data_IF_676411200561
#
_entry.id   IF_676411200561
#
_cell.length_a   1.000
_cell.length_b   1.000
_cell.length_c   1.000
_cell.angle_alpha   90.00
_cell.angle_beta   90.00
_cell.angle_gamma   90.00
#
_symmetry.space_group_name_H-M   'P 1'
#
loop_
_entity.id
_entity.type
_entity.pdbx_description
1 polymer ?
#
# COMPACT_ATOMS: atom_id res chain seq x y z
N UNK A 1 -40.99 13.82 68.91
CA UNK A 1 -41.56 13.29 67.93
C UNK A 1 -40.13 13.94 67.01
N UNK A 2 -40.30 13.25 66.19
CA UNK A 2 -39.15 13.07 64.89
C UNK A 2 -39.22 13.40 63.64
N UNK A 3 -38.43 14.35 63.18
CA UNK A 3 -38.18 14.68 62.09
C UNK A 3 -36.77 14.72 61.07
N UNK A 4 -36.35 13.67 60.36
CA UNK A 4 -35.62 13.26 59.64
C UNK A 4 -34.50 14.16 59.35
N UNK A 5 -33.27 14.04 58.79
CA UNK A 5 -32.35 14.83 57.52
C UNK A 5 -32.69 14.37 56.42
N UNK A 6 -32.63 14.97 55.39
CA UNK A 6 -33.11 14.90 53.80
C UNK A 6 -32.22 14.29 53.86
N UNK A 7 -32.16 13.47 52.24
CA UNK A 7 -30.93 12.46 51.69
C UNK A 7 -30.46 13.57 50.97
N UNK A 8 -28.71 14.28 51.13
CA UNK A 8 -28.07 14.95 49.70
C UNK A 8 -28.03 13.83 48.75
N UNK A 9 -28.61 14.05 47.69
CA UNK A 9 -28.83 13.29 46.31
C UNK A 9 -27.59 13.94 45.71
N UNK A 10 -26.46 13.44 45.43
CA UNK A 10 -25.07 13.76 44.97
C UNK A 10 -25.67 13.40 43.06
N UNK A 11 -25.94 14.53 42.17
CA UNK A 11 -25.54 14.07 41.04
C UNK A 11 -24.22 13.63 40.62
N UNK A 12 -24.50 12.41 40.37
CA UNK A 12 -22.92 11.83 39.29
C UNK A 12 -22.75 12.68 38.45
N UNK A 13 -22.14 13.39 38.11
CA UNK A 13 -21.57 14.01 36.59
C UNK A 13 -20.79 13.17 36.16
N UNK A 14 -21.64 12.64 35.22
CA UNK A 14 -20.70 11.69 33.72
C UNK A 14 -19.93 12.44 33.45
N UNK A 15 -18.71 11.86 33.46
CA UNK A 15 -17.45 12.83 32.75
C UNK A 15 -17.48 12.43 31.75
N UNK A 16 -17.68 14.09 30.61
CA UNK A 16 -17.41 14.37 29.38
C UNK A 16 -16.46 13.15 28.77
N UNK A 17 -17.11 12.10 28.43
CA UNK A 17 -16.43 11.62 27.09
C UNK A 17 -15.07 11.77 27.19
N UNK A 18 -13.68 11.66 26.85
CA UNK A 18 -12.52 12.04 26.44
C UNK A 18 -13.16 12.18 24.86
N UNK A 19 -12.00 13.57 24.69
CA UNK A 19 -12.12 14.20 23.24
C UNK A 19 -12.33 12.80 22.40
N UNK A 20 -12.55 12.28 21.64
CA UNK A 20 -13.14 11.12 20.44
C UNK A 20 -11.84 11.16 19.74
N UNK A 21 -10.86 10.79 19.60
CA UNK A 21 -9.97 10.72 19.22
C UNK A 21 -10.54 10.65 17.23
N UNK A 22 -10.54 11.63 16.86
CA UNK A 22 -11.21 12.20 15.53
C UNK A 22 -9.97 10.91 14.59
N UNK A 23 -10.67 10.29 13.95
CA UNK A 23 -10.04 9.21 12.82
C UNK A 23 -8.91 10.20 11.81
N UNK A 24 -7.73 10.39 11.60
CA UNK A 24 -7.32 11.00 10.74
C UNK A 24 -7.44 11.13 9.56
N UNK A 25 -7.73 12.72 8.53
CA UNK A 25 -8.37 12.37 7.83
C UNK A 25 -7.36 11.62 6.58
N UNK A 26 -8.01 10.62 6.29
CA UNK A 26 -7.66 9.53 5.26
C UNK A 26 -7.58 8.35 5.63
N UNK A 27 -7.72 8.19 7.14
CA UNK A 27 -7.60 7.12 7.68
C UNK A 27 -8.53 5.80 7.08
N UNK A 28 -9.87 6.53 6.53
CA UNK A 28 -10.99 5.53 6.78
C UNK A 28 -10.75 4.60 4.92
N UNK A 29 -10.12 5.87 3.83
CA UNK A 29 -9.90 5.35 2.54
C UNK A 29 -8.96 4.06 2.65
N UNK A 30 -7.37 4.07 3.49
CA UNK A 30 -6.91 2.92 3.56
C UNK A 30 -6.93 1.91 4.20
N UNK A 31 -8.37 2.11 5.25
CA UNK A 31 -8.46 0.65 6.05
C UNK A 31 -9.67 0.01 5.04
N UNK A 32 -10.08 1.05 3.92
CA UNK A 32 -11.68 0.28 2.86
C UNK A 32 -10.69 -0.41 2.16
N UNK A 33 -9.64 0.18 1.50
CA UNK A 33 -8.75 -0.38 0.56
C UNK A 33 -8.04 -1.63 1.02
N UNK A 34 -7.18 -1.66 2.65
CA UNK A 34 -6.97 -2.82 3.05
C UNK A 34 -8.01 -4.11 3.34
N UNK A 35 -9.27 -3.61 3.65
CA UNK A 35 -10.32 -4.53 3.69
C UNK A 35 -11.16 -4.98 2.62
N UNK A 36 -11.17 -4.47 1.68
CA UNK A 36 -11.23 -5.24 0.17
C UNK A 36 -9.35 -5.87 -0.56
N UNK A 37 -8.22 -5.31 -0.02
CA UNK A 37 -7.26 -5.92 -1.01
C UNK A 37 -6.58 -7.17 -0.21
N UNK A 38 -6.75 -7.02 1.21
CA UNK A 38 -6.27 -8.47 1.43
C UNK A 38 -6.64 -9.76 1.58
N UNK A 39 -8.24 -9.57 1.51
CA UNK A 39 -9.10 -11.28 1.16
C UNK A 39 -9.09 -11.39 -0.10
N UNK A 40 -8.96 -10.34 -1.19
CA UNK A 40 -8.53 -10.38 -2.77
C UNK A 40 -6.96 -11.08 -3.21
N UNK A 41 -5.89 -10.52 -2.61
CA UNK A 41 -5.04 -10.76 -2.64
C UNK A 41 -5.07 -12.25 -1.89
N UNK A 42 -5.00 -12.85 -1.02
CA UNK A 42 -4.96 -13.88 -0.27
C UNK A 42 -5.67 -15.44 -1.36
N UNK A 43 -6.74 -14.65 -1.91
CA UNK A 43 -7.58 -15.59 -2.43
C UNK A 43 -7.06 -15.80 -3.83
N UNK A 44 -6.99 -15.07 -4.95
CA UNK A 44 -5.60 -14.92 -5.80
C UNK A 44 -4.29 -15.61 -6.08
N UNK A 45 -3.81 -15.18 -4.60
CA UNK A 45 -2.62 -16.30 -4.55
C UNK A 45 -2.73 -17.73 -3.98
N UNK A 46 -4.07 -18.23 -3.78
CA UNK A 46 -4.84 -19.30 -3.70
C UNK A 46 -5.56 -19.89 -4.97
N UNK A 47 -5.41 -19.11 -6.42
CA UNK A 47 -5.81 -19.03 -7.25
C UNK A 47 -7.38 -19.63 -7.47
N UNK A 48 -8.22 -18.69 -6.46
CA UNK A 48 -9.54 -19.07 -6.62
C UNK A 48 -9.92 -18.58 -7.79
N UNK A 49 -10.82 -19.00 -8.29
CA UNK A 49 -11.20 -18.46 -9.94
C UNK A 49 -11.97 -17.27 -9.94
N UNK A 50 -12.99 -17.24 -8.44
CA UNK A 50 -13.97 -15.77 -8.40
C UNK A 50 -12.34 -14.30 -8.08
N UNK A 51 -11.45 -14.82 -7.22
CA UNK A 51 -10.42 -14.10 -7.30
C UNK A 51 -9.92 -13.10 -8.49
N UNK A 52 -9.38 -14.48 -9.07
CA UNK A 52 -8.85 -14.21 -10.80
C UNK A 52 -9.54 -13.36 -11.98
N UNK A 53 -11.31 -14.04 -11.72
CA UNK A 53 -11.99 -13.12 -12.20
C UNK A 53 -12.46 -11.61 -11.82
N UNK A 54 -12.37 -11.45 -10.62
CA UNK A 54 -12.48 -9.88 -9.84
C UNK A 54 -11.06 -9.35 -10.15
N UNK A 55 -10.05 -9.69 -10.05
CA UNK A 55 -8.56 -9.02 -10.52
C UNK A 55 -8.32 -9.02 -12.28
N UNK A 56 -8.90 -9.51 -13.24
CA UNK A 56 -9.25 -9.71 -14.42
C UNK A 56 -9.96 -8.04 -14.67
N UNK A 57 -11.23 -7.99 -13.92
CA UNK A 57 -12.48 -7.17 -14.39
C UNK A 57 -11.96 -5.49 -13.93
N UNK A 58 -11.33 -5.82 -12.32
CA UNK A 58 -10.58 -4.30 -11.98
C UNK A 58 -9.01 -3.66 -12.83
N UNK A 59 -8.38 -4.63 -13.41
CA UNK A 59 -7.64 -4.38 -14.57
C UNK A 59 -8.45 -3.46 -15.58
N UNK A 60 -9.22 -3.32 -15.69
CA UNK A 60 -10.15 -3.00 -17.16
C UNK A 60 -10.34 -1.53 -16.76
N UNK A 61 -10.77 -1.49 -15.64
CA UNK A 61 -11.05 -0.08 -14.83
C UNK A 61 -9.74 0.62 -14.40
N UNK A 62 -8.66 0.53 -15.13
CA UNK A 62 -7.36 1.52 -14.70
C UNK A 62 -7.19 2.80 -15.67
N UNK A 63 -7.40 4.01 -15.64
CA UNK A 63 -7.59 4.79 -15.86
C UNK A 63 -9.04 5.09 -16.03
N UNK A 64 -10.22 4.60 -15.80
CA UNK A 64 -11.60 5.03 -15.79
C UNK A 64 -12.18 5.59 -14.42
N UNK A 65 -13.01 6.82 -14.48
CA UNK A 65 -13.12 7.09 -13.48
C UNK A 65 -14.23 6.48 -12.30
N UNK A 66 -14.71 6.17 -10.83
CA UNK A 66 -14.93 5.73 -10.12
C UNK A 66 -16.33 5.50 -10.30
N UNK A 67 -17.38 5.74 -10.75
CA UNK A 67 -18.60 6.55 -11.30
C UNK A 67 -19.29 5.75 -12.54
N UNK A 68 -18.27 5.46 -13.47
CA UNK A 68 -18.17 5.19 -14.60
C UNK A 68 -19.40 4.37 -14.88
N UNK A 69 -19.19 2.85 -14.32
CA UNK A 69 -19.78 1.75 -14.26
C UNK A 69 -20.27 1.37 -13.37
N UNK A 70 -21.81 0.83 -13.20
CA UNK A 70 -22.06 0.63 -11.74
C UNK A 70 -21.80 -0.94 -11.18
N UNK A 71 -21.44 -1.95 -12.32
CA UNK A 71 -21.03 -3.18 -11.88
C UNK A 71 -19.26 -2.93 -11.71
N UNK A 72 -19.09 -2.13 -11.69
CA UNK A 72 -17.87 -2.08 -10.99
C UNK A 72 -17.73 -1.52 -9.73
N UNK A 73 -18.38 -0.67 -9.26
CA UNK A 73 -18.57 -0.46 -7.96
C UNK A 73 -18.33 -1.56 -6.66
N UNK A 74 -19.55 -2.89 -7.13
CA UNK A 74 -19.01 -3.81 -5.76
C UNK A 74 -17.95 -4.55 -5.96
N UNK A 75 -17.34 -4.45 -7.02
CA UNK A 75 -16.18 -5.30 -7.13
C UNK A 75 -15.03 -4.31 -6.84
N UNK A 76 -14.91 -3.28 -6.67
CA UNK A 76 -13.82 -2.16 -5.86
C UNK A 76 -14.26 -2.20 -4.67
N UNK A 77 -15.37 -2.09 -4.36
CA UNK A 77 -15.97 -2.30 -2.77
C UNK A 77 -16.32 -0.76 -2.21
N UNK A 78 -16.69 -0.24 -3.22
CA UNK A 78 -17.00 1.39 -2.73
C UNK A 78 -18.53 1.02 -1.86
N UNK A 79 -19.09 -0.21 -1.10
CA UNK A 79 -20.12 -0.03 -0.64
C UNK A 79 -19.42 -0.50 1.07
N UNK A 80 -18.08 -0.67 0.97
CA UNK A 80 -17.22 -0.68 2.39
C UNK A 80 -16.84 0.49 2.87
N UNK A 81 -16.73 1.55 2.09
CA UNK A 81 -16.33 2.88 2.23
C UNK A 81 -17.27 3.19 2.77
N UNK A 82 -18.61 3.47 2.08
CA UNK A 82 -19.98 3.88 2.16
C UNK A 82 -20.53 4.02 3.82
N UNK A 83 -20.62 2.33 3.73
CA UNK A 83 -20.94 2.12 5.45
C UNK A 83 -19.74 2.34 6.52
N UNK A 84 -18.56 2.57 6.19
CA UNK A 84 -17.29 3.75 7.18
C UNK A 84 -17.47 5.15 7.18
N UNK A 85 -18.64 5.47 5.88
CA UNK A 85 -18.65 6.85 6.03
C UNK A 85 -19.85 7.09 6.89
N UNK A 86 -21.07 6.29 6.92
CA UNK A 86 -22.32 6.30 7.92
C UNK A 86 -21.40 5.87 9.11
N UNK A 87 -21.23 5.24 9.34
CA UNK A 87 -20.92 4.92 11.33
C UNK A 87 -19.77 6.05 11.74
N UNK A 88 -18.75 6.88 10.67
CA UNK A 88 -18.34 7.72 10.97
C UNK A 88 -19.20 9.32 11.26
N UNK A 89 -20.00 9.16 10.64
CA UNK A 89 -20.68 10.18 10.83
C UNK A 89 -21.98 9.80 11.93
N UNK A 90 -22.32 8.74 12.15
CA UNK A 90 -23.24 7.91 13.32
C UNK A 90 -22.26 8.88 14.88
N UNK A 91 -20.65 8.31 14.52
CA UNK A 91 -19.69 8.89 15.90
C UNK A 91 -19.72 10.11 15.94
N UNK A 92 -19.89 10.83 14.78
CA UNK A 92 -19.36 12.22 15.35
C UNK A 92 -18.05 12.68 14.43
N UNK A 93 -17.66 11.72 13.78
CA UNK A 93 -16.19 12.45 12.95
C UNK A 93 -17.07 12.76 11.51
N UNK A 94 -15.60 13.66 10.96
CA UNK A 94 -15.82 13.84 9.79
C UNK A 94 -16.00 13.54 8.31
N UNK A 95 -17.28 13.39 8.15
CA UNK A 95 -17.57 12.72 6.49
C UNK A 95 -17.15 13.29 5.34
N UNK A 96 -17.42 14.60 5.52
CA UNK A 96 -17.60 15.72 4.73
C UNK A 96 -18.50 15.67 3.67
N UNK A 97 -18.65 17.00 2.83
CA UNK A 97 -19.43 17.29 1.92
C UNK A 97 -19.21 16.30 0.61
N UNK A 98 -20.70 16.71 -0.58
CA UNK A 98 -20.23 15.65 -1.56
C UNK A 98 -18.96 15.38 -2.62
N UNK A 99 -18.46 16.63 -2.55
CA UNK A 99 -17.11 16.91 -3.03
C UNK A 99 -16.02 15.77 -2.43
N UNK A 100 -16.19 15.95 -0.93
CA UNK A 100 -15.13 15.07 -0.51
C UNK A 100 -15.63 13.58 -0.44
N UNK A 101 -16.71 13.42 -0.23
CA UNK A 101 -16.83 12.06 -0.67
C UNK A 101 -16.80 11.19 -2.27
N UNK A 102 -16.93 12.21 -3.03
CA UNK A 102 -16.29 11.77 -4.21
C UNK A 102 -14.62 11.66 -4.81
N UNK A 103 -13.93 12.48 -3.75
CA UNK A 103 -12.85 12.28 -4.00
C UNK A 103 -11.95 10.80 -3.12
N UNK A 104 -13.03 10.46 -2.14
CA UNK A 104 -12.43 9.35 -1.44
C UNK A 104 -13.00 7.87 -2.50
N UNK A 105 -13.89 8.34 -3.12
CA UNK A 105 -14.34 6.44 -3.88
C UNK A 105 -13.55 6.87 -5.21
N UNK A 106 -13.10 7.93 -5.71
CA UNK A 106 -12.05 8.23 -7.06
C UNK A 106 -10.82 7.66 -6.70
N UNK A 107 -10.07 7.99 -5.03
CA UNK A 107 -9.10 7.22 -4.55
C UNK A 107 -9.32 5.87 -4.51
N UNK A 108 -10.24 5.25 -3.99
CA UNK A 108 -10.34 4.00 -3.50
C UNK A 108 -9.98 3.31 -4.94
N UNK A 109 -11.49 3.76 -5.93
CA UNK A 109 -11.07 2.95 -6.93
C UNK A 109 -9.36 3.05 -7.63
N UNK A 110 -9.15 4.03 -7.57
CA UNK A 110 -7.93 4.43 -8.76
C UNK A 110 -6.90 3.05 -7.85
N UNK A 111 -6.74 2.95 -6.31
CA UNK A 111 -5.70 2.13 -5.82
C UNK A 111 -5.68 0.77 -5.72
N UNK A 112 -7.31 0.39 -6.21
CA UNK A 112 -7.68 -1.46 -6.34
C UNK A 112 -7.73 -1.36 -7.26
N UNK A 113 -7.56 -0.32 -8.49
CA UNK A 113 -6.80 -0.60 -9.65
C UNK A 113 -6.10 -1.38 -10.35
N UNK A 114 -5.00 -0.22 -9.58
CA UNK A 114 -3.55 0.23 -9.42
C UNK A 114 -3.28 -1.27 -9.03
N UNK A 115 -3.63 -1.70 -7.65
CA UNK A 115 -3.28 -2.89 -7.13
C UNK A 115 -3.77 -4.23 -8.20
N UNK A 116 -4.64 -4.38 -8.77
CA UNK A 116 -5.22 -5.35 -9.49
C UNK A 116 -4.13 -5.18 -11.09
N UNK A 117 -3.53 -4.12 -11.21
CA UNK A 117 -2.20 -4.40 -12.12
C UNK A 117 -1.17 -4.80 -12.08
N UNK A 118 -0.96 -3.90 -10.73
CA UNK A 118 0.59 -4.66 -9.74
C UNK A 118 0.79 -6.02 -9.71
N UNK A 119 -0.39 -6.81 -9.08
CA UNK A 119 -0.47 -8.28 -8.65
C UNK A 119 -0.96 -9.02 -10.03
N UNK A 120 -0.62 -8.11 -11.36
CA UNK A 120 -1.11 -9.24 -12.21
C UNK A 120 0.27 -10.17 -12.66
N UNK A 121 -0.52 -11.73 -13.24
CA UNK A 121 0.72 -12.58 -13.41
C UNK A 121 1.41 -13.20 -11.98
N UNK A 122 1.55 -12.39 -10.78
CA UNK A 122 2.28 -12.93 -9.75
C UNK A 122 1.65 -13.49 -8.86
N UNK A 123 2.08 -15.09 -8.72
CA UNK A 123 1.06 -16.06 -8.30
C UNK A 123 1.99 -16.52 -6.54
N UNK A 124 2.87 -16.03 -6.48
CA UNK A 124 3.91 -16.27 -5.40
C UNK A 124 3.99 -15.46 -4.66
N UNK A 125 4.00 -14.32 -4.71
CA UNK A 125 4.69 -12.52 -4.05
C UNK A 125 3.32 -12.06 -3.49
N UNK A 126 3.33 -11.63 -2.53
CA UNK A 126 2.38 -10.32 -1.92
C UNK A 126 2.62 -8.88 -2.65
N UNK A 127 1.89 -8.13 -3.45
CA UNK A 127 2.36 -6.73 -3.67
C UNK A 127 1.61 -6.08 -3.30
N UNK A 128 0.52 -6.00 -2.44
CA UNK A 128 0.52 -5.58 -0.98
C UNK A 128 0.83 -6.27 -0.09
N UNK A 129 1.25 -4.81 0.79
CA UNK A 129 2.06 -5.36 1.99
C UNK A 129 2.19 -3.62 2.64
N UNK A 130 1.54 -4.42 3.83
CA UNK A 130 0.79 -3.27 4.83
C UNK A 130 2.59 -2.42 5.40
N UNK A 131 2.57 -0.98 5.33
CA UNK A 131 3.01 0.19 6.08
C UNK A 131 4.52 0.24 5.22
N UNK A 132 4.89 -0.06 3.84
CA UNK A 132 5.68 -0.34 2.99
C UNK A 132 5.25 1.68 2.20
N UNK A 133 5.70 2.67 2.04
CA UNK A 133 4.83 3.85 1.43
C UNK A 133 5.41 3.91 0.26
N UNK A 134 4.51 4.62 -0.65
CA UNK A 134 4.94 4.31 -2.01
C UNK A 134 6.00 5.06 -2.74
N UNK A 135 6.65 6.33 -1.35
CA UNK A 135 7.66 6.75 -1.92
C UNK A 135 9.05 6.07 -1.80
N UNK A 136 8.84 5.14 -0.22
CA UNK A 136 9.93 4.25 -0.25
C UNK A 136 10.09 3.09 -1.40
N UNK A 137 8.89 2.61 -1.91
CA UNK A 137 9.20 1.61 -3.01
C UNK A 137 9.59 2.00 -4.09
N UNK A 138 9.57 3.21 -4.29
CA UNK A 138 10.19 3.69 -5.39
C UNK A 138 11.50 3.75 -5.43
N UNK A 139 11.93 4.45 -4.26
CA UNK A 139 13.28 4.75 -3.58
C UNK A 139 13.99 3.38 -3.77
N UNK A 140 13.75 2.11 -3.13
CA UNK A 140 13.94 1.06 -3.70
C UNK A 140 14.15 0.52 -5.59
N UNK A 141 12.96 0.76 -5.83
CA UNK A 141 12.89 1.24 -7.34
C UNK A 141 14.22 1.61 -7.91
N UNK A 142 14.83 2.44 -7.20
CA UNK A 142 15.76 3.95 -8.14
C UNK A 142 17.06 3.32 -7.31
N UNK A 143 17.37 1.98 -6.66
CA UNK A 143 18.53 2.53 -5.56
C UNK A 143 18.96 0.60 -6.19
N UNK A 144 17.88 -0.02 -6.72
CA UNK A 144 17.97 -1.60 -7.33
C UNK A 144 18.70 -1.86 -8.33
N UNK A 145 19.69 -2.44 -8.74
CA UNK A 145 20.33 -2.81 -10.06
C UNK A 145 19.40 -3.09 -11.04
N UNK A 146 20.10 -2.56 -12.06
CA UNK A 146 18.89 -3.18 -13.48
C UNK A 146 18.43 -4.66 -13.50
N UNK A 147 17.60 -5.18 -13.60
CA UNK A 147 17.30 -6.58 -13.96
C UNK A 147 17.08 -7.00 -12.26
N UNK A 148 17.25 -6.59 -11.39
CA UNK A 148 17.22 -7.67 -9.54
C UNK A 148 16.07 -7.50 -9.36
N UNK A 149 15.46 -8.66 -9.12
CA UNK A 149 14.21 -8.08 -8.66
C UNK A 149 14.20 -8.23 -6.71
N UNK A 150 13.74 -7.60 -6.04
CA UNK A 150 13.69 -6.81 -4.45
C UNK A 150 13.45 -8.04 -3.49
N UNK A 151 12.71 -9.79 -4.05
CA UNK A 151 13.16 -10.64 -3.43
C UNK A 151 14.22 -11.75 -4.02
N UNK A 152 15.04 -11.38 -4.70
CA UNK A 152 15.90 -12.45 -4.83
C UNK A 152 17.18 -11.58 -4.56
N UNK A 153 17.70 -10.24 -3.81
CA UNK A 153 18.83 -9.80 -2.82
C UNK A 153 19.37 -11.45 -2.14
N UNK A 154 20.03 -12.13 -2.68
CA UNK A 154 20.98 -12.89 -1.38
C UNK A 154 21.79 -12.25 -0.38
N UNK A 155 21.68 -12.51 0.68
CA UNK A 155 22.21 -12.05 1.89
C UNK A 155 23.71 -12.01 1.65
N UNK A 156 24.03 -10.60 1.42
CA UNK A 156 25.68 -10.01 0.81
C UNK A 156 26.62 -11.49 1.94
N UNK A 157 27.17 -12.20 1.27
CA UNK A 157 28.28 -12.94 2.50
C UNK A 157 29.37 -11.84 3.06
N UNK A 158 29.04 -12.08 4.29
CA UNK A 158 30.16 -11.19 5.07
C UNK A 158 31.46 -11.23 4.63
N UNK A 159 32.05 -9.93 5.04
CA UNK A 159 33.77 -10.07 4.20
C UNK A 159 34.61 -10.71 5.33
N UNK A 160 34.93 -12.52 4.62
CA UNK A 160 36.01 -12.46 5.50
C UNK A 160 37.40 -11.72 5.33
N UNK A 161 37.86 -11.59 6.55
CA UNK A 161 39.03 -11.00 7.01
C UNK A 161 40.19 -12.24 6.06
N UNK A 162 40.74 -12.10 4.46
CA UNK A 162 41.31 -12.40 4.34
C UNK A 162 43.13 -11.61 4.15
N UNK A 163 43.56 -11.78 4.76
CA UNK A 163 45.33 -11.10 4.83
C UNK A 163 45.96 -11.62 3.71
N UNK A 164 46.56 -10.02 3.05
CA UNK A 164 47.51 -10.20 1.94
C UNK A 164 48.16 -11.19 1.36
N UNK A 165 48.56 -11.64 0.14
CA UNK A 165 49.49 -12.29 -0.64
C UNK A 165 50.03 -11.95 -1.59
N UNK A 166 51.01 -11.60 -2.06
CA UNK A 166 51.51 -10.47 -2.69
C UNK A 166 52.07 -11.67 -3.96
N UNK A 167 51.64 -11.22 -5.35
CA UNK A 167 52.68 -11.43 -6.18
C UNK A 167 52.32 -10.79 -7.60
N UNK A 168 53.14 -10.36 -8.49
CA UNK A 168 52.32 -9.96 -9.79
C UNK A 168 52.33 -10.59 -11.01
N UNK A 169 51.27 -10.24 -11.89
CA UNK A 169 51.33 -10.57 -13.34
C UNK A 169 50.23 -9.73 -14.16
N UNK A 170 51.14 -8.75 -14.88
CA UNK A 170 50.79 -8.23 -15.80
C UNK A 170 49.88 -8.52 -17.14
N UNK A 171 48.78 -8.06 -17.52
CA UNK A 171 48.57 -8.17 -18.58
C UNK A 171 47.07 -7.91 -19.09
N UNK A 172 46.85 -6.84 -19.65
CA UNK A 172 45.51 -6.47 -20.30
C UNK A 172 44.23 -7.39 -19.93
N UNK A 173 43.18 -6.33 -19.75
CA UNK A 173 41.84 -5.60 -20.33
C UNK A 173 41.10 -4.99 -20.00
N UNK A 174 41.56 -4.02 -19.46
CA UNK A 174 40.50 -3.04 -19.33
C UNK A 174 39.98 -2.27 -19.96
N UNK A 175 38.47 -2.35 -20.34
CA UNK A 175 38.02 -1.75 -21.18
C UNK A 175 36.20 -2.48 -21.24
N UNK A 176 35.33 -2.66 -20.26
CA UNK A 176 33.99 -3.03 -20.15
C UNK A 176 33.00 -2.41 -18.93
N UNK A 177 34.33 -2.25 -18.09
CA UNK A 177 33.44 -1.38 -16.56
C UNK A 177 32.89 -0.28 -16.37
N UNK A 178 33.64 0.44 -17.59
CA UNK A 178 32.72 1.76 -17.06
C UNK A 178 31.47 2.23 -17.60
N UNK A 179 30.39 1.91 -18.43
CA UNK A 179 29.54 1.71 -18.88
C UNK A 179 28.74 1.11 -18.46
N UNK A 180 28.59 0.12 -17.31
CA UNK A 180 27.59 -0.50 -16.83
C UNK A 180 26.99 0.96 -15.39
N UNK A 181 27.96 0.91 -14.95
CA UNK A 181 27.53 2.10 -13.79
C UNK A 181 27.15 3.31 -13.84
N UNK A 182 27.78 3.73 -15.29
CA UNK A 182 26.56 4.97 -15.67
C UNK A 182 25.65 5.00 -16.06
N UNK A 183 25.06 3.89 -17.05
CA UNK A 183 23.21 3.49 -17.03
C UNK A 183 23.07 2.81 -15.95
N UNK A 184 23.73 2.67 -14.98
CA UNK A 184 22.49 2.37 -13.91
C UNK A 184 22.07 3.44 -12.99
N UNK A 185 22.89 4.67 -12.77
CA UNK A 185 23.07 5.80 -12.54
C UNK A 185 21.71 6.92 -12.87
N UNK A 186 22.20 6.56 -14.72
CA UNK A 186 21.17 7.13 -15.62
C UNK A 186 19.63 6.83 -15.27
N UNK A 187 19.57 5.49 -15.16
CA UNK A 187 17.99 4.93 -14.53
C UNK A 187 17.90 5.42 -13.22
N UNK A 188 18.26 5.86 -12.42
CA UNK A 188 18.37 5.63 -11.12
C UNK A 188 17.51 7.06 -10.80
N UNK A 189 18.29 7.96 -11.76
CA UNK A 189 18.21 9.44 -12.02
C UNK A 189 16.92 9.73 -12.54
N UNK A 190 16.71 8.65 -13.84
CA UNK A 190 15.25 9.13 -14.57
C UNK A 190 14.02 8.87 -13.80
N UNK A 191 14.12 7.00 -13.09
CA UNK A 191 13.42 7.16 -12.22
C UNK A 191 12.81 8.31 -11.31
N UNK A 192 14.12 8.66 -10.36
CA UNK A 192 13.75 9.65 -9.26
C UNK A 192 13.06 10.91 -10.42
N UNK A 193 13.28 11.73 -11.49
CA UNK A 193 12.72 12.77 -12.03
C UNK A 193 11.63 12.06 -12.25
N UNK A 194 11.45 10.97 -12.76
CA UNK A 194 9.37 10.63 -13.33
C UNK A 194 9.12 10.72 -12.18
N UNK A 195 9.23 10.14 -10.84
CA UNK A 195 8.38 9.91 -9.68
C UNK A 195 8.29 11.96 -9.30
N UNK A 196 9.30 12.45 -9.53
CA UNK A 196 8.93 13.94 -8.87
C UNK A 196 8.04 14.40 -9.57
N UNK A 197 7.70 14.19 -11.05
CA UNK A 197 6.81 14.52 -12.12
C UNK A 197 5.55 13.88 -11.98
N UNK A 198 4.98 12.69 -11.23
CA UNK A 198 4.18 12.44 -10.62
C UNK A 198 3.61 13.41 -9.68
N UNK A 199 4.26 13.39 -8.79
CA UNK A 199 3.42 15.04 -8.22
C UNK A 199 3.25 16.52 -8.51
N UNK A 200 3.86 16.87 -9.57
CA UNK A 200 3.44 18.05 -10.67
C UNK A 200 2.34 17.95 -11.73
N UNK A 201 1.52 16.53 -11.63
CA UNK A 201 0.54 16.35 -12.35
C UNK A 201 -0.78 17.64 -11.47
N UNK A 202 -1.59 18.31 -12.52
CA UNK A 202 -2.12 19.07 -11.72
C UNK A 202 -3.82 18.63 -12.04
N UNK A 203 -3.84 17.32 -13.11
CA UNK A 203 -4.81 16.93 -13.32
C UNK A 203 -4.91 15.29 -12.91
N UNK A 204 -5.96 14.90 -12.48
CA UNK A 204 -6.36 13.35 -12.11
C UNK A 204 -5.89 12.44 -13.44
N UNK A 205 -5.92 12.68 -14.88
CA UNK A 205 -6.28 11.49 -15.85
C UNK A 205 -4.28 11.91 -16.25
N UNK A 206 -3.47 12.60 -16.52
CA UNK A 206 -2.46 12.56 -15.92
C UNK A 206 -1.40 11.88 -14.99
N UNK A 207 -2.05 12.21 -13.49
CA UNK A 207 -1.56 11.29 -12.76
C UNK A 207 -1.76 10.27 -12.45
N UNK A 208 -3.17 9.61 -13.00
CA UNK A 208 -3.21 8.27 -13.52
C UNK A 208 -2.29 7.30 -14.05
N UNK A 209 -2.08 8.13 -15.16
CA UNK A 209 -1.06 7.14 -16.29
C UNK A 209 0.18 7.06 -15.54
N UNK A 210 0.48 8.67 -15.17
CA UNK A 210 2.14 8.52 -14.17
C UNK A 210 1.94 7.39 -13.15
N UNK A 211 0.78 7.26 -12.31
CA UNK A 211 1.09 6.05 -11.24
C UNK A 211 1.48 4.89 -12.06
N UNK A 212 0.59 4.44 -12.91
CA UNK A 212 0.15 3.33 -13.50
C UNK A 212 2.03 2.77 -14.16
N UNK A 213 2.45 3.92 -14.88
CA UNK A 213 3.85 3.36 -15.26
C UNK A 213 4.47 3.39 -14.08
N UNK A 214 4.64 3.67 -12.68
CA UNK A 214 5.63 3.79 -11.99
C UNK A 214 5.24 2.20 -10.98
N UNK A 215 3.55 1.72 -11.20
CA UNK A 215 3.34 0.57 -10.69
C UNK A 215 4.02 -0.85 -11.17
N UNK A 216 4.00 -0.60 -12.93
CA UNK A 216 3.97 -1.56 -13.79
C UNK A 216 5.91 -1.82 -13.77
N UNK A 217 6.84 -0.47 -13.44
CA UNK A 217 7.87 -0.28 -12.89
C UNK A 217 8.41 -1.22 -11.98
N UNK A 218 7.78 -1.07 -10.63
CA UNK A 218 7.66 -1.96 -9.42
C UNK A 218 7.52 -3.48 -9.34
N UNK A 219 5.93 -3.70 -10.26
CA UNK A 219 5.87 -5.14 -10.53
C UNK A 219 6.91 -5.58 -11.36
N UNK A 220 7.51 -4.97 -12.10
CA UNK A 220 8.31 -6.05 -13.19
C UNK A 220 9.77 -6.64 -11.92
N UNK A 221 9.82 -5.40 -11.23
CA UNK A 221 11.11 -5.82 -9.65
C UNK A 221 10.30 -6.47 -8.60
N UNK A 222 9.03 -6.55 -8.71
CA UNK A 222 8.43 -7.69 -7.90
C UNK A 222 8.58 -6.64 -6.08
N UNK A 223 8.46 -5.31 -6.58
CA UNK A 223 8.36 -4.92 -5.18
C UNK A 223 7.54 -3.97 -4.61
N UNK A 224 6.77 -4.45 -3.28
CA UNK A 224 5.31 -4.65 -2.85
C UNK A 224 5.46 -2.58 -2.05
N UNK A 225 4.41 -2.55 -2.08
CA UNK A 225 3.42 -1.26 -1.29
C UNK A 225 2.32 -1.39 -0.75
N UNK A 226 1.89 -0.21 0.44
CA UNK A 226 0.69 -0.24 0.40
C UNK A 226 -0.05 0.49 -0.10
N UNK A 227 -1.03 0.29 -0.98
CA UNK A 227 -1.94 0.81 -1.71
C UNK A 227 -3.03 1.54 -0.61
N UNK A 228 -2.99 0.90 0.01
CA UNK A 228 -3.98 2.10 1.58
C UNK A 228 -3.51 3.46 1.72
N UNK A 229 -2.02 2.97 1.84
CA UNK A 229 -1.62 4.75 2.38
C UNK A 229 -1.12 5.43 0.78
N UNK A 230 -0.72 4.90 -0.24
CA UNK A 230 -1.66 5.31 -1.51
C UNK A 230 -2.69 6.20 -1.65
N UNK A 231 -3.92 5.29 -1.50
CA UNK A 231 -5.00 5.89 -1.45
C UNK A 231 -5.83 7.02 -0.71
N UNK A 232 -4.93 7.13 0.46
CA UNK A 232 -5.30 8.39 1.26
C UNK A 232 -4.71 9.57 0.64
N UNK A 233 -2.94 9.23 0.35
CA UNK A 233 -2.73 10.56 -0.21
C UNK A 233 -3.37 10.86 -1.71
N UNK A 234 -3.85 9.75 -2.31
CA UNK A 234 -4.82 10.39 -3.65
C UNK A 234 -6.23 10.97 -2.83
N UNK A 235 -6.73 10.33 -2.39
CA UNK A 235 -7.47 11.47 -1.47
C UNK A 235 -7.62 13.08 -1.20
N UNK A 236 -6.16 13.25 -0.34
CA UNK A 236 -5.43 14.58 -0.44
C UNK A 236 -5.14 15.05 -1.57
N UNK A 237 -4.57 14.34 -2.71
CA UNK A 237 -4.51 14.97 -3.78
C UNK A 237 -5.11 15.78 -5.12
N UNK A 238 -6.47 14.73 -4.58
CA UNK A 238 -7.72 15.23 -5.22
C UNK A 238 -8.29 16.43 -4.61
N UNK A 239 -7.66 17.31 -4.03
CA UNK A 239 -7.77 17.93 -3.30
C UNK A 239 -6.96 19.01 -4.02
N UNK A 240 -7.06 20.51 -4.51
CA UNK A 240 -5.72 20.62 -5.12
C UNK A 240 -5.21 21.70 -3.84
N UNK A 241 -5.76 22.08 -3.27
CA UNK A 241 -5.18 22.79 -1.77
C UNK A 241 -4.36 21.85 -1.25
N UNK A 242 -4.22 20.68 -1.13
CA UNK A 242 -3.58 19.73 -0.25
C UNK A 242 -2.35 19.51 -1.00
N UNK A 243 -1.86 19.13 -2.60
CA UNK A 243 -1.13 18.68 -3.23
C UNK A 243 0.33 18.84 -2.81
N UNK A 244 0.32 20.17 -2.19
CA UNK A 244 1.86 20.46 -2.13
C UNK A 244 2.09 19.73 -0.93
N UNK A 245 1.02 19.06 0.58
CA UNK A 245 1.81 18.38 1.19
C UNK A 245 1.48 17.11 1.09
N UNK A 246 0.95 16.59 -0.19
CA UNK A 246 1.39 15.24 -0.83
C UNK A 246 3.00 15.33 -1.57
N UNK A 247 3.00 15.81 -2.23
CA UNK A 247 4.44 16.11 -2.94
C UNK A 247 5.42 16.25 -1.83
N UNK A 248 5.33 17.05 -0.62
CA UNK A 248 6.28 17.21 0.48
C UNK A 248 6.40 15.72 0.87
N UNK A 249 5.11 14.78 1.34
CA UNK A 249 5.04 13.63 1.98
C UNK A 249 5.65 12.23 0.86
N UNK A 250 5.44 12.31 -0.06
CA UNK A 250 6.59 11.60 -1.10
C UNK A 250 7.70 11.97 -1.01
N UNK A 251 7.86 13.11 -1.32
CA UNK A 251 10.00 13.47 -1.19
C UNK A 251 10.32 12.75 0.08
N UNK A 252 9.35 13.11 1.05
CA UNK A 252 9.97 12.51 2.61
C UNK A 252 10.47 11.04 2.43
N UNK A 253 9.72 10.47 2.09
CA UNK A 253 9.19 8.68 2.14
C UNK A 253 10.15 8.47 1.53
N UNK A 254 10.43 9.15 0.12
CA UNK A 254 11.74 8.58 -0.84
C UNK A 254 13.10 8.89 -0.55
N UNK A 255 13.40 10.03 0.30
CA UNK A 255 14.42 10.39 1.44
C UNK A 255 14.69 9.33 2.60
N UNK A 256 13.33 9.09 3.30
CA UNK A 256 13.60 9.23 4.84
C UNK A 256 13.21 7.38 5.31
N UNK A 257 12.96 6.54 4.21
CA UNK A 257 12.59 4.88 4.77
C UNK A 257 14.51 4.40 4.83
N UNK A 258 14.52 4.90 5.85
CA UNK A 258 15.69 3.55 6.63
C UNK A 258 15.07 2.28 7.11
N UNK A 259 15.65 1.65 6.24
CA UNK A 259 14.63 0.18 6.19
C UNK A 259 14.04 -0.34 7.61
N UNK A 260 12.69 -0.25 8.03
CA UNK A 260 12.25 -1.11 9.16
C UNK A 260 11.82 -2.68 8.84
N UNK A 261 13.34 -3.09 8.74
CA UNK A 261 13.44 -4.29 8.59
C UNK A 261 12.57 -5.64 9.67
N UNK A 262 11.74 -6.43 8.11
CA UNK A 262 11.26 -7.32 8.84
C UNK A 262 9.27 -6.96 9.96
N UNK A 263 8.51 -7.62 8.96
CA UNK A 263 7.47 -8.11 8.99
C UNK A 263 7.69 -9.76 8.56
N UNK A 264 8.34 -10.63 9.32
CA UNK A 264 8.02 -11.85 9.16
C UNK A 264 7.29 -12.17 8.05
N UNK A 265 7.34 -12.75 6.37
CA UNK A 265 6.12 -13.57 6.10
C UNK A 265 5.50 -14.63 7.14
N UNK A 266 4.29 -14.38 7.33
CA UNK A 266 3.58 -15.23 8.18
C UNK A 266 3.35 -16.75 7.04
N UNK A 267 3.99 -17.54 7.91
CA UNK A 267 4.36 -18.91 7.30
C UNK A 267 2.94 -19.43 7.40
N UNK A 268 1.69 -19.79 6.80
CA UNK A 268 0.55 -20.42 6.57
C UNK A 268 0.68 -21.80 7.50
N UNK A 269 0.67 -21.81 8.83
CA UNK A 269 0.55 -23.23 9.75
C UNK A 269 -0.37 -24.08 8.64
N UNK A 270 0.37 -25.22 8.01
CA UNK A 270 -0.27 -26.63 7.52
C UNK A 270 -1.37 -26.93 8.40
N UNK A 271 -2.61 -27.40 7.48
CA UNK A 271 -4.04 -28.25 8.45
C UNK A 271 -3.22 -29.41 9.18
N UNK A 272 -3.42 -29.36 9.96
CA UNK A 272 -2.93 -30.89 10.98
C UNK A 272 -4.09 -31.17 11.16
N UNK A 273 -3.46 -32.62 10.49
CA UNK A 273 -4.64 -33.76 9.79
C UNK A 273 -5.07 -34.07 11.29
N UNK A 274 -6.80 -33.91 11.12
CA UNK A 274 -7.38 -34.72 12.35
C UNK A 274 -7.50 -36.63 12.14
N UNK A 275 -6.49 -37.11 12.55
CA UNK A 275 -6.62 -38.86 12.55
C UNK A 275 -7.65 -38.22 13.80
N UNK A 276 -8.27 -39.36 13.17
CA UNK A 276 -9.96 -40.48 14.09
C UNK A 276 -9.87 -40.57 15.27
N UNK A 277 -11.11 -40.16 15.84
CA UNK A 277 -11.85 -41.05 17.04
C UNK A 277 -12.55 -41.38 16.26
N UNK A 278 -12.53 -42.60 16.14
CA UNK A 278 -13.25 -44.01 16.06
C UNK A 278 -13.99 -44.25 18.30
N UNK A 279 -16.03 -43.95 17.96
CA UNK A 279 -16.67 -44.00 18.90
C UNK A 279 -16.86 -45.59 18.51
N UNK A 280 -17.06 -46.37 19.27
CA UNK A 280 -17.88 -47.50 19.88
C UNK A 280 -18.94 -47.10 20.53
N UNK A 281 -19.95 -47.69 20.72
CA UNK A 281 -21.04 -47.80 21.93
C UNK A 281 -20.67 -48.72 22.80
N UNK A 282 -21.75 -47.83 23.83
CA UNK A 282 -22.23 -48.82 25.34
C UNK A 282 -22.94 -48.04 25.75
#
# INVERSE_FOLDING_TARGET
>A
MTTTPEASTAKSGSLPAPPQQQRRPGERVCEAVRSRITPLQSQYLADVPSAVAALAQLRRGVGRPAYDSPVEWGIVGLESLARMRQHDGEEGHFVGGPRHVAREDEAMHLAVTLYALHQQSERKKRMYVQGIPFGAAVRTLATLPPGVKAGSAEPVPEPRDEQPKSEPTEANTAETSETAPRREQEISETVRKRFLRVGTATALEPLTVRLREIVLLLRARDIPFDHGLLADQLTSWLDPSQRDLVRRQWGREFTHHTGRRGSRPDTVPAPRDAGGATAAPA
#
